data_IF_337000749195
#
_entry.id   IF_337000749195
#
_cell.length_a   1.000
_cell.length_b   1.000
_cell.length_c   1.000
_cell.angle_alpha   90.00
_cell.angle_beta   90.00
_cell.angle_gamma   90.00
#
_symmetry.space_group_name_H-M   'P 1'
#
loop_
_entity.id
_entity.type
_entity.pdbx_description
1 polymer ?
#
# COMPACT_ATOMS: atom_id res chain seq x y z
N UNK A 1 -3.44 -31.61 5.34
CA UNK A 1 -2.26 -31.02 5.07
C UNK A 1 -2.13 -29.47 5.44
N UNK A 2 -3.37 -28.73 5.24
CA UNK A 2 -3.16 -27.56 6.23
C UNK A 2 -3.47 -27.57 7.70
N UNK A 3 -4.87 -28.26 8.43
CA UNK A 3 -4.49 -29.07 9.86
C UNK A 3 -3.10 -29.71 10.06
N UNK A 4 -2.64 -30.62 9.38
CA UNK A 4 -1.82 -31.99 9.94
C UNK A 4 -0.21 -30.85 9.23
N UNK A 5 -0.25 -29.61 8.90
CA UNK A 5 1.45 -29.09 9.43
C UNK A 5 0.89 -27.87 9.74
N UNK A 6 -0.03 -27.18 10.04
CA UNK A 6 0.04 -26.00 10.45
C UNK A 6 0.24 -24.99 9.63
N UNK A 7 -0.27 -24.92 8.19
CA UNK A 7 -0.16 -23.89 7.98
C UNK A 7 -1.60 -22.55 7.70
N UNK A 8 -0.86 -21.97 7.62
CA UNK A 8 -2.50 -20.54 7.46
C UNK A 8 -3.40 -20.82 6.45
N UNK A 9 -2.91 -21.03 5.44
CA UNK A 9 -4.07 -21.74 4.42
C UNK A 9 -3.35 -22.41 3.29
N UNK A 10 -3.84 -22.54 1.93
CA UNK A 10 -3.51 -22.78 0.30
C UNK A 10 -2.93 -21.93 -0.31
N UNK A 11 -2.63 -22.64 -1.57
CA UNK A 11 -2.38 -21.84 -2.46
C UNK A 11 -2.54 -22.97 -4.18
N UNK A 12 -3.07 -22.47 -4.49
CA UNK A 12 -3.50 -23.21 -5.90
C UNK A 12 -2.98 -22.49 -7.19
N UNK A 13 -1.52 -23.89 -7.68
CA UNK A 13 -1.67 -23.22 -9.11
C UNK A 13 -2.63 -23.26 -10.23
N UNK A 14 -2.70 -22.71 -11.04
CA UNK A 14 -3.55 -22.95 -12.73
C UNK A 14 -4.81 -22.85 -11.71
N UNK A 15 -5.72 -21.98 -11.04
CA UNK A 15 -7.28 -22.40 -10.51
C UNK A 15 -7.95 -21.78 -11.60
N UNK A 16 -7.98 -22.36 -12.71
CA UNK A 16 -8.38 -22.38 -13.97
C UNK A 16 -9.95 -23.33 -14.68
N UNK A 17 -10.48 -23.09 -14.91
CA UNK A 17 -11.95 -23.68 -16.14
C UNK A 17 -10.99 -23.44 -17.44
N UNK A 18 -10.05 -24.23 -17.92
CA UNK A 18 -10.09 -24.51 -19.47
C UNK A 18 -11.41 -25.35 -19.92
N UNK A 19 -11.45 -24.80 -21.67
CA UNK A 19 -12.26 -25.32 -22.40
C UNK A 19 -11.46 -26.44 -22.91
N UNK A 20 -11.68 -27.58 -22.80
CA UNK A 20 -10.93 -28.71 -23.37
C UNK A 20 -11.26 -29.16 -24.92
N UNK A 21 -10.74 -28.29 -26.08
CA UNK A 21 -11.54 -28.75 -27.11
C UNK A 21 -10.37 -29.74 -28.31
N UNK A 22 -9.46 -30.64 -27.53
CA UNK A 22 -8.08 -31.30 -27.55
C UNK A 22 -9.13 -32.96 -28.05
N UNK A 23 -9.61 -33.63 -28.92
CA UNK A 23 -9.86 -34.79 -28.85
C UNK A 23 -9.31 -35.74 -28.94
N UNK A 24 -8.27 -35.93 -28.39
CA UNK A 24 -6.85 -36.48 -28.45
C UNK A 24 -6.78 -36.71 -26.67
N UNK A 25 -7.24 -35.74 -26.03
CA UNK A 25 -7.52 -36.24 -24.44
C UNK A 25 -7.68 -36.83 -23.93
N UNK A 26 -7.53 -37.41 -22.56
CA UNK A 26 -7.35 -38.76 -22.02
C UNK A 26 -9.54 -38.74 -22.05
N UNK A 27 -9.90 -39.68 -22.11
CA UNK A 27 -11.46 -40.14 -22.13
C UNK A 27 -11.84 -40.05 -20.72
N UNK A 28 -10.92 -39.69 -19.53
CA UNK A 28 -11.33 -39.63 -18.46
C UNK A 28 -12.40 -38.39 -17.99
N UNK A 29 -12.53 -38.26 -16.80
CA UNK A 29 -13.68 -37.47 -15.97
C UNK A 29 -12.53 -35.75 -16.24
N UNK A 30 -13.24 -34.84 -16.94
CA UNK A 30 -12.50 -33.58 -17.16
C UNK A 30 -13.57 -32.70 -16.02
N UNK A 31 -12.72 -32.18 -15.69
CA UNK A 31 -13.22 -31.51 -14.25
C UNK A 31 -14.11 -29.83 -15.04
N UNK A 32 -14.99 -29.36 -14.56
CA UNK A 32 -15.84 -28.13 -15.07
C UNK A 32 -15.42 -27.02 -14.15
N UNK A 33 -15.87 -25.67 -14.52
CA UNK A 33 -16.38 -24.98 -13.84
C UNK A 33 -16.98 -24.85 -12.15
N UNK A 34 -18.38 -25.94 -12.21
CA UNK A 34 -19.10 -26.52 -11.16
C UNK A 34 -17.94 -27.12 -10.41
N UNK A 35 -17.33 -28.12 -10.75
CA UNK A 35 -16.35 -28.89 -9.68
C UNK A 35 -15.38 -28.13 -9.12
N UNK A 36 -14.63 -26.76 -10.20
CA UNK A 36 -13.69 -25.93 -8.99
C UNK A 36 -14.69 -24.90 -8.16
N UNK A 37 -15.19 -24.87 -8.72
CA UNK A 37 -16.70 -24.00 -7.49
C UNK A 37 -16.53 -24.80 -5.67
N UNK A 38 -17.41 -26.22 -6.84
CA UNK A 38 -17.12 -26.94 -5.17
C UNK A 38 -16.15 -27.27 -4.22
N UNK A 39 -14.59 -27.36 -5.04
CA UNK A 39 -13.45 -27.70 -4.75
C UNK A 39 -13.05 -26.42 -3.58
N UNK A 40 -13.46 -25.40 -4.64
CA UNK A 40 -12.98 -23.68 -3.76
C UNK A 40 -13.87 -23.59 -2.09
N UNK A 41 -15.52 -23.91 -2.47
CA UNK A 41 -16.26 -24.18 -1.55
C UNK A 41 -15.75 -24.87 0.02
N UNK A 42 -15.50 -26.08 -0.48
CA UNK A 42 -15.08 -27.09 0.29
C UNK A 42 -13.53 -26.94 0.81
N UNK A 43 -12.53 -26.27 0.07
CA UNK A 43 -11.72 -25.35 0.42
C UNK A 43 -11.96 -24.48 1.57
N UNK A 44 -12.31 -23.27 0.90
CA UNK A 44 -12.81 -22.13 2.57
C UNK A 44 -13.53 -22.41 3.74
N UNK A 45 -14.19 -24.07 3.50
CA UNK A 45 -14.54 -24.30 4.82
C UNK A 45 -13.59 -25.00 5.55
N UNK A 46 -12.50 -26.23 5.02
CA UNK A 46 -11.54 -26.26 5.20
C UNK A 46 -10.54 -25.57 5.85
N UNK A 47 -10.52 -24.14 5.21
CA UNK A 47 -9.38 -22.83 5.72
C UNK A 47 -9.77 -22.45 6.92
N UNK A 48 -11.27 -22.27 7.08
CA UNK A 48 -12.46 -21.68 7.95
C UNK A 48 -12.02 -19.48 7.43
N UNK A 49 -12.50 -19.45 8.44
CA UNK A 49 -12.87 -17.63 8.30
C UNK A 49 -11.57 -17.27 8.01
N UNK A 50 -10.47 -16.88 9.02
CA UNK A 50 -9.73 -16.31 9.12
C UNK A 50 -7.90 -17.48 7.38
N UNK A 51 -8.44 -18.17 7.84
CA UNK A 51 -7.71 -19.50 6.38
C UNK A 51 -7.07 -18.55 5.23
N UNK A 52 -6.13 -18.70 4.62
CA UNK A 52 -5.70 -17.94 3.35
C UNK A 52 -5.80 -18.78 2.14
N UNK A 53 -6.51 -18.77 1.16
CA UNK A 53 -6.50 -19.02 -0.13
C UNK A 53 -6.30 -18.09 -1.28
N UNK A 54 -4.94 -18.80 -1.68
CA UNK A 54 -3.81 -18.05 -2.80
C UNK A 54 -4.58 -18.47 -4.02
N UNK A 55 -5.07 -17.72 -4.73
CA UNK A 55 -5.11 -18.33 -6.71
C UNK A 55 -4.25 -17.91 -7.57
N UNK A 56 -3.75 -19.00 -8.32
CA UNK A 56 -2.76 -18.46 -9.23
C UNK A 56 -3.86 -18.51 -10.40
N UNK A 57 -4.43 -17.79 -11.13
CA UNK A 57 -4.70 -17.28 -12.75
C UNK A 57 -3.97 -16.30 -13.24
N UNK A 58 -3.67 -16.83 -14.46
CA UNK A 58 -3.72 -16.14 -15.55
C UNK A 58 -4.08 -15.29 -16.01
N UNK A 59 -3.57 -14.01 -16.49
CA UNK A 59 -4.10 -12.56 -16.79
C UNK A 59 -5.17 -12.29 -17.62
N UNK A 60 -5.47 -13.66 -18.59
CA UNK A 60 -6.43 -13.70 -19.26
C UNK A 60 -7.62 -14.14 -19.05
N UNK A 61 -7.88 -14.94 -17.96
CA UNK A 61 -8.78 -15.62 -17.71
C UNK A 61 -9.42 -15.11 -16.19
N UNK A 62 -9.91 -13.48 -16.46
CA UNK A 62 -10.24 -12.85 -15.23
C UNK A 62 -12.13 -13.97 -14.91
N UNK A 63 -12.14 -13.98 -13.72
CA UNK A 63 -13.15 -15.33 -12.97
C UNK A 63 -14.13 -14.67 -11.42
N UNK A 64 -14.56 -13.77 -11.38
CA UNK A 64 -15.25 -12.95 -10.16
C UNK A 64 -15.74 -14.46 -9.58
N UNK A 65 -16.46 -15.14 -9.76
CA UNK A 65 -17.09 -16.65 -9.40
C UNK A 65 -15.85 -17.56 -8.38
N UNK A 66 -15.09 -17.83 -9.37
CA UNK A 66 -13.72 -18.44 -8.42
C UNK A 66 -13.04 -17.50 -8.01
N UNK A 67 -12.94 -15.75 -8.17
CA UNK A 67 -12.24 -15.02 -7.45
C UNK A 67 -12.48 -14.62 -5.69
N UNK A 68 -13.96 -14.81 -5.72
CA UNK A 68 -14.45 -14.65 -4.43
C UNK A 68 -14.06 -15.18 -3.38
N UNK A 69 -13.62 -16.63 -3.76
CA UNK A 69 -12.92 -17.99 -2.38
C UNK A 69 -11.61 -17.47 -2.18
N UNK A 70 -10.92 -16.43 -3.05
CA UNK A 70 -9.45 -15.88 -2.59
C UNK A 70 -9.45 -14.65 -1.98
N UNK A 71 -8.45 -14.79 -0.95
CA UNK A 71 -7.75 -13.91 -0.37
C UNK A 71 -6.94 -12.92 -1.09
N UNK A 72 -5.92 -13.43 -2.25
CA UNK A 72 -5.40 -13.01 -3.23
C UNK A 72 -5.42 -13.42 -4.50
N UNK A 73 -4.43 -12.86 -5.52
CA UNK A 73 -4.55 -13.70 -6.47
C UNK A 73 -3.09 -13.62 -7.15
N UNK A 74 -2.19 -14.33 -7.66
CA UNK A 74 -1.05 -14.35 -7.84
C UNK A 74 -1.69 -14.31 -9.40
N UNK A 75 -0.77 -13.63 -10.49
CA UNK A 75 -1.21 -13.02 -12.13
C UNK A 75 0.03 -12.83 -12.44
N UNK A 76 0.26 -12.80 -14.07
CA UNK A 76 1.65 -12.99 -14.49
C UNK A 76 2.52 -13.58 -15.11
N UNK A 77 2.28 -15.00 -14.63
CA UNK A 77 2.91 -16.03 -14.71
C UNK A 77 2.96 -15.76 -16.09
N UNK A 78 1.39 -16.05 -17.02
CA UNK A 78 1.52 -16.15 -18.72
C UNK A 78 2.64 -14.88 -19.08
N UNK A 79 3.05 -14.06 -18.38
CA UNK A 79 4.00 -13.08 -19.17
C UNK A 79 5.40 -13.44 -19.02
N UNK A 80 5.65 -14.88 -18.77
CA UNK A 80 7.31 -15.29 -18.44
C UNK A 80 7.57 -15.23 -19.95
N UNK A 81 7.20 -14.64 -21.25
CA UNK A 81 8.11 -14.35 -22.38
C UNK A 81 9.06 -13.12 -22.29
N UNK A 82 8.47 -11.77 -21.30
CA UNK A 82 8.67 -10.58 -21.17
C UNK A 82 10.43 -10.63 -20.60
N UNK A 83 11.11 -9.90 -21.14
CA UNK A 83 12.48 -9.60 -20.81
C UNK A 83 12.46 -8.07 -20.42
N UNK A 84 11.14 -7.42 -20.54
CA UNK A 84 11.04 -6.03 -19.96
C UNK A 84 9.77 -5.71 -19.40
N UNK A 85 9.32 -4.78 -18.51
CA UNK A 85 7.72 -4.13 -18.60
C UNK A 85 7.60 -3.34 -19.62
N UNK A 86 6.01 -3.95 -20.20
CA UNK A 86 5.68 -3.04 -21.45
C UNK A 86 5.05 -1.63 -20.56
N UNK A 87 5.50 -0.23 -21.44
CA UNK A 87 4.97 0.49 -21.11
C UNK A 87 3.63 0.40 -20.73
N UNK A 88 3.09 1.40 -19.53
CA UNK A 88 1.92 1.49 -18.69
C UNK A 88 0.50 1.57 -19.60
N UNK A 89 0.70 2.37 -20.06
CA UNK A 89 -0.86 2.52 -21.37
C UNK A 89 -1.02 1.02 -22.08
N UNK A 90 0.18 0.30 -22.08
CA UNK A 90 0.08 -0.78 -23.16
C UNK A 90 0.03 -2.44 -21.99
N UNK A 91 -0.54 -2.13 -21.04
CA UNK A 91 -1.06 -3.19 -19.59
C UNK A 91 -2.51 -3.87 -20.07
N UNK A 92 -2.95 -3.06 -20.33
CA UNK A 92 -4.05 -3.32 -21.49
C UNK A 92 -4.09 -3.57 -22.59
N UNK A 93 -4.75 -5.27 -22.68
CA UNK A 93 -5.62 -5.88 -22.28
C UNK A 93 -5.18 -7.14 -21.44
N UNK A 94 -3.99 -7.12 -21.09
CA UNK A 94 -3.00 -8.50 -20.54
C UNK A 94 -3.19 -8.19 -18.87
N UNK A 95 -3.90 -6.64 -18.76
CA UNK A 95 -4.33 -6.24 -17.29
C UNK A 95 -5.42 -5.74 -16.44
N UNK A 96 -6.14 -5.70 -17.62
CA UNK A 96 -7.35 -5.23 -17.37
C UNK A 96 -7.90 -6.19 -16.04
N UNK A 97 -7.64 -7.19 -15.58
CA UNK A 97 -7.85 -7.85 -14.44
C UNK A 97 -7.29 -7.02 -13.02
N UNK A 98 -6.34 -6.18 -13.40
CA UNK A 98 -6.11 -5.13 -12.31
C UNK A 98 -7.06 -4.19 -12.06
N UNK A 99 -7.90 -3.88 -13.20
CA UNK A 99 -8.61 -2.37 -13.11
C UNK A 99 -10.16 -2.86 -13.29
N UNK A 100 -10.47 -4.38 -13.81
CA UNK A 100 -11.76 -4.69 -13.88
C UNK A 100 -12.55 -5.29 -12.85
N UNK A 101 -11.46 -6.13 -11.97
CA UNK A 101 -12.60 -7.07 -11.11
C UNK A 101 -11.31 -6.75 -9.96
N UNK A 102 -12.20 -6.43 -8.38
CA UNK A 102 -12.09 -5.71 -7.28
C UNK A 102 -12.38 -6.78 -5.85
N UNK A 103 -12.07 -8.16 -6.40
CA UNK A 103 -12.48 -9.17 -5.26
C UNK A 103 -12.19 -9.43 -4.52
N UNK A 104 -10.72 -9.22 -4.69
CA UNK A 104 -9.36 -9.88 -3.93
C UNK A 104 -7.81 -9.29 -4.66
N UNK A 105 -7.15 -8.71 -3.53
CA UNK A 105 -5.72 -8.63 -3.62
C UNK A 105 -5.51 -8.44 -5.31
N UNK A 106 -4.54 -7.73 -5.59
CA UNK A 106 -3.69 -8.60 -7.11
C UNK A 106 -2.09 -8.48 -6.56
N UNK A 107 -1.79 -9.85 -7.00
CA UNK A 107 -0.38 -10.06 -6.51
C UNK A 107 0.96 -10.78 -7.84
N UNK A 108 0.99 -9.33 -8.60
CA UNK A 108 2.05 -9.88 -9.81
C UNK A 108 2.96 -10.68 -10.07
N UNK A 109 3.39 -11.50 -10.38
CA UNK A 109 4.35 -12.23 -10.56
C UNK A 109 5.95 -11.56 -11.01
N UNK A 110 6.94 -11.84 -10.80
CA UNK A 110 8.04 -11.35 -11.00
C UNK A 110 8.90 -11.68 -12.74
N UNK A 111 9.22 -10.63 -13.22
CA UNK A 111 9.70 -11.36 -14.11
C UNK A 111 10.96 -12.16 -14.88
N UNK A 112 10.47 -13.56 -14.78
CA UNK A 112 11.51 -14.42 -14.84
C UNK A 112 12.83 -14.15 -15.68
N UNK A 113 12.53 -13.34 -16.92
CA UNK A 113 13.10 -13.67 -18.15
C UNK A 113 13.98 -12.34 -18.46
N UNK A 114 14.01 -11.22 -17.32
CA UNK A 114 14.42 -9.89 -17.32
C UNK A 114 15.74 -10.49 -17.54
N UNK A 115 16.74 -9.32 -18.84
CA UNK A 115 18.25 -9.71 -18.09
C UNK A 115 18.87 -8.92 -16.81
N UNK A 116 18.01 -7.90 -15.94
CA UNK A 116 18.35 -6.99 -15.32
C UNK A 116 16.76 -7.50 -14.22
N UNK A 117 17.21 -8.62 -13.11
CA UNK A 117 15.78 -8.77 -12.33
C UNK A 117 15.60 -7.26 -11.68
N UNK A 118 16.96 -6.88 -11.01
CA UNK A 118 16.72 -5.86 -9.75
C UNK A 118 16.12 -4.60 -10.40
N UNK A 119 16.27 -4.01 -11.70
CA UNK A 119 15.79 -3.21 -13.00
C UNK A 119 14.51 -3.62 -12.83
N UNK A 120 14.29 -4.52 -13.27
CA UNK A 120 12.64 -5.06 -14.05
C UNK A 120 11.88 -5.11 -12.52
N UNK A 121 12.22 -5.76 -11.06
CA UNK A 121 11.69 -5.44 -10.11
C UNK A 121 11.12 -4.05 -9.98
N UNK A 122 12.10 -3.27 -9.95
CA UNK A 122 11.95 -1.90 -9.63
C UNK A 122 11.08 -1.03 -10.65
N UNK A 123 11.05 -1.30 -12.25
CA UNK A 123 9.88 -0.79 -13.06
C UNK A 123 8.62 -1.56 -12.57
N UNK A 124 8.36 -2.69 -12.55
CA UNK A 124 7.10 -3.45 -11.82
C UNK A 124 6.41 -3.22 -10.62
N UNK A 125 6.94 -2.61 -9.88
CA UNK A 125 6.77 -1.85 -8.13
C UNK A 125 6.40 -0.80 -8.85
N UNK A 126 6.96 0.20 -9.64
CA UNK A 126 6.36 1.19 -10.40
C UNK A 126 5.25 1.85 -10.61
N UNK A 127 5.03 0.75 -11.96
CA UNK A 127 3.89 0.18 -12.68
C UNK A 127 2.76 -0.62 -11.72
N UNK A 128 2.60 -0.93 -10.94
CA UNK A 128 1.84 -2.09 -10.16
C UNK A 128 1.52 -1.31 -9.24
N UNK A 129 2.32 -0.09 -8.29
CA UNK A 129 1.60 0.92 -7.44
C UNK A 129 0.39 1.63 -7.91
N UNK A 130 0.52 1.96 -9.07
CA UNK A 130 -0.32 2.92 -9.88
C UNK A 130 -2.05 2.15 -9.84
N UNK A 131 -2.10 0.82 -9.77
CA UNK A 131 -2.85 -0.12 -9.70
C UNK A 131 -3.68 -0.21 -8.78
N UNK A 132 -2.59 -0.28 -7.55
CA UNK A 132 -3.24 -0.71 -6.21
C UNK A 132 -2.95 -2.32 -5.73
N UNK A 133 -1.61 -2.87 -7.28
CA UNK A 133 -1.26 -4.04 -7.03
C UNK A 133 0.27 -3.86 -6.34
N UNK A 134 0.69 -4.98 -5.77
CA UNK A 134 1.86 -5.44 -5.18
C UNK A 134 2.53 -6.91 -5.20
N UNK A 135 3.26 -6.63 -6.14
CA UNK A 135 4.13 -7.94 -6.16
C UNK A 135 4.50 -8.66 -5.56
N UNK A 136 4.81 -9.81 -5.59
CA UNK A 136 5.55 -10.92 -4.54
C UNK A 136 7.09 -11.08 -5.30
N UNK A 137 8.11 -11.21 -4.59
CA UNK A 137 9.41 -11.69 -4.97
C UNK A 137 10.26 -12.90 -4.02
N UNK A 138 10.58 -13.62 -4.47
CA UNK A 138 11.57 -14.44 -3.93
C UNK A 138 13.13 -13.74 -3.35
N UNK A 139 13.60 -14.17 -2.07
CA UNK A 139 14.45 -13.74 -1.67
C UNK A 139 15.53 -13.62 -2.26
N UNK A 140 16.17 -12.34 -2.27
CA UNK A 140 17.35 -12.00 -3.27
C UNK A 140 17.20 -10.72 -3.37
N UNK A 141 18.30 -9.67 -4.48
CA UNK A 141 18.40 -8.54 -4.64
C UNK A 141 17.28 -7.91 -5.23
N UNK A 142 16.68 -8.53 -5.84
CA UNK A 142 15.54 -8.55 -6.70
C UNK A 142 14.14 -7.80 -5.64
N UNK A 143 14.07 -8.54 -4.92
CA UNK A 143 13.48 -8.54 -3.16
C UNK A 143 13.33 -6.93 -2.80
N UNK A 144 14.34 -6.29 -2.64
CA UNK A 144 14.90 -4.83 -2.33
C UNK A 144 13.20 -3.55 -3.21
N UNK A 145 13.11 -4.19 -4.36
CA UNK A 145 11.65 -3.12 -4.91
C UNK A 145 10.66 -3.30 -4.20
N UNK A 146 9.98 -4.67 -3.23
CA UNK A 146 9.15 -5.21 -3.26
C UNK A 146 9.45 -4.77 -1.94
N UNK A 147 10.12 -4.95 -0.93
CA UNK A 147 10.45 -4.38 0.72
C UNK A 147 9.73 -3.21 0.62
N UNK A 148 10.99 -2.20 -0.49
CA UNK A 148 10.34 -0.71 -0.66
C UNK A 148 9.32 -0.32 -0.69
N UNK A 149 8.60 -1.14 -1.81
CA UNK A 149 7.09 -1.05 -1.69
C UNK A 149 6.65 -1.20 -0.26
N UNK A 150 6.43 -2.35 0.57
CA UNK A 150 5.91 -2.35 1.45
C UNK A 150 6.09 -1.71 2.47
N UNK A 151 7.42 -1.25 2.85
CA UNK A 151 8.02 -0.13 3.40
C UNK A 151 6.98 1.33 3.73
N UNK A 152 6.93 1.31 2.12
CA UNK A 152 6.48 3.01 2.22
C UNK A 152 4.35 2.72 2.36
N UNK A 153 4.16 1.67 2.76
CA UNK A 153 2.94 1.26 3.56
C UNK A 153 2.60 1.27 4.26
N UNK A 154 3.57 0.54 4.67
CA UNK A 154 3.85 0.18 6.30
C UNK A 154 2.98 0.90 7.92
N UNK A 155 2.89 1.88 7.47
CA UNK A 155 2.47 2.68 8.29
C UNK A 155 0.85 2.84 8.11
N UNK A 156 -0.25 2.25 7.16
CA UNK A 156 -1.23 2.60 6.91
C UNK A 156 -2.11 1.15 6.68
N UNK A 157 -3.02 0.80 7.34
CA UNK A 157 -4.31 0.24 7.21
C UNK A 157 -4.95 0.68 6.06
N UNK A 158 -4.59 -0.40 4.46
CA UNK A 158 -5.17 0.48 3.30
C UNK A 158 -6.61 -0.61 3.43
N UNK A 159 -7.18 -0.88 3.68
CA UNK A 159 -8.50 -1.36 3.84
C UNK A 159 -9.95 0.06 4.26
N UNK A 160 -9.29 0.63 5.00
CA UNK A 160 -10.28 1.43 4.96
C UNK A 160 -10.47 2.62 4.37
N UNK A 161 -9.42 2.61 3.06
CA UNK A 161 -9.36 3.72 1.87
C UNK A 161 -10.40 3.11 0.68
N UNK A 162 -11.24 4.02 0.14
CA UNK A 162 -10.98 3.74 -1.35
C UNK A 162 -10.07 4.22 -2.52
N UNK A 163 -9.77 3.26 -3.14
CA UNK A 163 -8.57 3.34 -4.34
C UNK A 163 -9.06 4.06 -5.50
N UNK A 164 -8.14 4.25 -6.27
CA UNK A 164 -8.45 5.60 -7.56
C UNK A 164 -6.73 5.58 -8.17
N UNK A 165 -7.38 4.25 -9.32
CA UNK A 165 -5.62 4.29 -10.52
C UNK A 165 -5.10 5.38 -10.87
N UNK A 166 -4.08 5.73 -11.49
CA UNK A 166 -3.81 7.24 -12.23
C UNK A 166 -4.80 7.30 -13.45
N UNK A 167 -5.80 6.70 -14.01
CA UNK A 167 -6.39 7.06 -15.10
C UNK A 167 -7.26 7.93 -14.81
N UNK A 168 -8.03 8.25 -13.41
CA UNK A 168 -8.98 8.89 -13.23
C UNK A 168 -8.78 10.33 -12.94
N UNK A 169 -7.51 10.81 -12.97
CA UNK A 169 -6.64 12.21 -12.96
C UNK A 169 -6.87 13.10 -11.84
N UNK A 170 -7.12 12.32 -10.92
CA UNK A 170 -6.92 13.03 -9.04
C UNK A 170 -5.93 13.07 -8.96
N UNK A 171 -4.86 12.90 -9.44
CA UNK A 171 -3.14 13.34 -9.32
C UNK A 171 -3.10 13.91 -10.80
N UNK A 172 -2.70 14.62 -10.95
CA UNK A 172 -1.76 15.51 -12.15
C UNK A 172 -0.55 16.16 -11.61
N UNK A 173 0.36 15.82 -12.99
CA UNK A 173 1.51 16.07 -12.80
C UNK A 173 2.49 16.52 -13.35
N UNK A 174 3.19 17.19 -14.20
CA UNK A 174 3.71 18.50 -14.69
C UNK A 174 4.94 17.27 -15.98
N UNK A 175 4.86 16.16 -15.41
CA UNK A 175 5.96 15.43 -16.37
C UNK A 175 5.24 14.08 -16.35
N UNK A 176 5.54 13.56 -18.22
CA UNK A 176 4.50 12.49 -18.43
C UNK A 176 4.55 11.17 -17.89
N UNK A 177 6.16 10.95 -17.48
CA UNK A 177 6.76 10.23 -16.66
C UNK A 177 6.39 9.70 -15.50
N UNK A 178 5.87 11.20 -15.20
CA UNK A 178 5.20 10.74 -13.38
C UNK A 178 3.80 10.81 -13.52
N UNK A 179 3.25 9.45 -12.99
CA UNK A 179 2.05 9.20 -12.73
C UNK A 179 1.63 9.18 -11.57
N UNK A 180 0.49 9.15 -11.02
CA UNK A 180 -0.15 9.73 -9.19
C UNK A 180 -1.20 8.49 -9.43
N UNK A 181 -1.95 8.14 -8.17
CA UNK A 181 -2.88 7.32 -7.81
C UNK A 181 -2.92 7.51 -6.56
N UNK A 182 -4.48 7.72 -5.64
CA UNK A 182 -4.82 7.66 -4.81
C UNK A 182 -5.82 6.69 -3.50
N UNK A 183 -5.21 6.68 -2.51
CA UNK A 183 -6.00 6.16 -1.38
C UNK A 183 -6.62 7.27 -0.73
N UNK A 184 -7.60 7.28 -0.10
CA UNK A 184 -8.53 8.15 0.32
C UNK A 184 -10.07 7.62 1.30
N UNK A 185 -9.84 8.73 2.24
CA UNK A 185 -11.45 8.51 2.69
C UNK A 185 -11.62 9.81 3.81
N UNK A 186 -12.37 10.31 4.78
CA UNK A 186 -12.97 11.53 5.27
C UNK A 186 -11.66 11.60 5.90
N UNK A 187 -10.40 11.24 6.62
CA UNK A 187 -9.80 11.75 7.77
C UNK A 187 -8.49 11.82 6.64
N UNK A 188 -7.30 10.74 5.74
CA UNK A 188 -6.39 10.75 4.96
C UNK A 188 -6.90 10.52 3.95
N UNK A 189 -6.18 11.16 2.92
CA UNK A 189 -5.56 11.11 1.75
C UNK A 189 -4.24 10.20 1.80
N UNK A 190 -3.85 9.43 0.76
CA UNK A 190 -2.05 8.96 0.54
C UNK A 190 -2.36 9.09 -1.39
N UNK A 191 -1.55 9.96 -1.61
CA UNK A 191 -0.70 10.38 -2.78
C UNK A 191 0.17 9.43 -3.02
N UNK A 192 0.17 8.75 -4.16
CA UNK A 192 1.41 7.86 -4.70
C UNK A 192 1.66 8.33 -5.68
N UNK A 193 3.26 8.80 -5.79
CA UNK A 193 3.64 8.92 -7.20
C UNK A 193 4.53 8.24 -7.74
N UNK A 194 4.87 7.84 -8.65
CA UNK A 194 5.65 6.71 -9.41
C UNK A 194 6.98 7.26 -11.04
N UNK A 195 7.37 7.39 -10.88
CA UNK A 195 8.09 7.45 -12.27
C UNK A 195 8.16 5.73 -13.14
N UNK A 196 7.61 6.25 -14.16
CA UNK A 196 7.13 4.76 -15.08
C UNK A 196 8.37 4.53 -15.99
N UNK A 197 9.37 5.22 -16.23
CA UNK A 197 10.21 5.19 -17.34
C UNK A 197 11.53 5.50 -16.43
N UNK A 198 12.64 4.78 -17.33
CA UNK A 198 13.86 4.36 -16.58
C UNK A 198 14.96 6.11 -16.14
N UNK A 199 14.55 7.16 -16.54
CA UNK A 199 15.05 8.06 -16.72
C UNK A 199 14.99 9.05 -15.19
N UNK A 200 15.81 9.62 -14.74
CA UNK A 200 15.02 10.63 -13.76
C UNK A 200 14.54 11.94 -13.67
N UNK A 201 13.41 12.28 -13.23
CA UNK A 201 13.05 13.41 -13.34
C UNK A 201 12.92 14.27 -12.26
N UNK A 202 14.10 15.59 -12.34
CA UNK A 202 14.78 16.05 -11.69
C UNK A 202 14.10 17.16 -10.75
N UNK A 203 12.88 17.52 -11.71
CA UNK A 203 11.72 18.60 -11.19
C UNK A 203 10.36 18.51 -11.77
N UNK A 204 9.98 18.23 -11.06
CA UNK A 204 8.41 18.12 -11.80
C UNK A 204 7.36 18.34 -10.53
N UNK A 205 5.88 19.12 -10.98
CA UNK A 205 5.08 19.27 -9.93
C UNK A 205 3.90 18.67 -9.81
N UNK A 206 3.47 18.66 -8.93
CA UNK A 206 1.82 17.34 -8.58
C UNK A 206 0.80 18.17 -7.84
N UNK A 207 -0.38 18.12 -8.43
CA UNK A 207 -1.71 18.41 -7.83
C UNK A 207 -2.49 17.31 -7.26
N UNK A 208 -3.86 17.51 -6.75
CA UNK A 208 -4.38 16.77 -6.02
C UNK A 208 -6.10 17.49 -5.95
N UNK A 209 -6.78 16.74 -6.73
CA UNK A 209 -8.27 17.37 -6.79
C UNK A 209 -9.09 17.36 -5.67
N UNK A 210 -8.61 17.91 -4.38
CA UNK A 210 -8.99 17.74 -3.25
C UNK A 210 -10.82 17.74 -3.30
N UNK A 211 -11.57 18.40 -4.47
CA UNK A 211 -13.19 18.51 -4.28
C UNK A 211 -13.77 17.42 -4.73
N UNK A 212 -12.95 16.68 -5.65
CA UNK A 212 -13.54 15.49 -5.81
C UNK A 212 -13.08 14.52 -4.78
N UNK A 213 -11.92 14.48 -4.27
CA UNK A 213 -12.21 13.80 -3.01
C UNK A 213 -12.94 14.07 -1.81
N UNK A 214 -13.97 14.86 -2.07
CA UNK A 214 -15.17 15.66 -0.59
C UNK A 214 -14.14 16.44 0.12
N UNK A 215 -12.73 17.19 0.07
CA UNK A 215 -12.22 17.76 0.68
C UNK A 215 -12.01 19.16 0.11
N UNK A 216 -11.63 20.82 0.93
CA UNK A 216 -11.87 21.76 0.86
C UNK A 216 -10.41 22.59 1.05
N UNK A 217 -10.12 23.33 -0.75
CA UNK A 217 -8.87 23.45 -1.19
C UNK A 217 -8.66 24.92 -0.15
N UNK A 218 -9.85 25.70 1.00
CA UNK A 218 -9.71 26.59 1.34
C UNK A 218 -9.01 26.39 2.78
N UNK A 219 -8.84 25.36 3.04
CA UNK A 219 -8.11 24.46 4.63
C UNK A 219 -6.73 24.53 4.40
N UNK A 220 -6.22 23.98 5.19
CA UNK A 220 -4.69 23.73 5.58
C UNK A 220 -4.25 22.43 5.84
N UNK A 221 -3.32 22.25 5.16
CA UNK A 221 -3.27 20.74 5.66
C UNK A 221 -1.76 19.98 5.59
N UNK A 222 -1.61 19.37 6.47
CA UNK A 222 -0.38 18.19 6.69
C UNK A 222 0.07 17.48 5.20
N UNK A 223 1.41 17.74 4.83
CA UNK A 223 1.94 17.22 3.98
C UNK A 223 2.94 15.64 4.41
N UNK A 224 3.21 14.94 4.61
CA UNK A 224 3.81 13.97 5.18
C UNK A 224 4.31 12.79 4.68
N UNK A 225 5.84 12.49 3.82
CA UNK A 225 6.06 11.40 3.32
C UNK A 225 6.15 10.00 4.09
N UNK A 226 5.96 9.31 3.76
CA UNK A 226 5.23 7.52 4.41
C UNK A 226 6.25 7.17 4.93
N UNK A 227 7.59 7.64 5.13
CA UNK A 227 8.75 7.24 5.83
C UNK A 227 9.01 8.51 7.20
N UNK A 228 8.04 9.64 7.05
CA UNK A 228 7.95 10.64 7.94
C UNK A 228 8.37 11.59 7.48
N UNK A 229 9.20 11.58 6.38
CA UNK A 229 9.56 13.23 5.80
C UNK A 229 9.57 13.35 4.91
N UNK A 230 9.29 14.67 4.21
CA UNK A 230 9.08 15.64 4.78
C UNK A 230 7.91 16.09 5.46
N UNK A 231 7.81 17.00 6.63
CA UNK A 231 6.30 16.77 7.26
C UNK A 231 6.35 18.49 6.49
N UNK A 232 5.64 19.31 5.94
CA UNK A 232 5.15 20.18 5.10
C UNK A 232 3.49 20.91 5.95
N UNK A 233 3.60 21.73 6.19
CA UNK A 233 2.30 22.28 6.48
C UNK A 233 2.01 23.60 4.89
N UNK A 234 0.67 22.84 4.30
CA UNK A 234 0.50 24.00 3.10
C UNK A 234 -0.96 24.16 2.96
N UNK A 235 -1.28 25.05 2.45
CA UNK A 235 -2.65 25.72 1.91
C UNK A 235 -2.94 24.73 0.72
N UNK A 236 -4.37 24.35 1.18
CA UNK A 236 -5.14 23.59 0.14
C UNK A 236 -5.04 24.18 -1.35
N UNK A 237 -5.20 25.27 -1.60
CA UNK A 237 -4.62 25.94 -2.92
C UNK A 237 -3.73 25.33 -3.69
N UNK A 238 -2.16 25.48 -2.52
CA UNK A 238 -1.14 24.65 -3.10
C UNK A 238 -1.54 23.29 -3.76
N UNK A 239 -1.98 22.42 -3.15
CA UNK A 239 -2.27 21.40 -3.32
C UNK A 239 -3.08 20.50 -4.29
N UNK A 240 -4.10 21.61 -4.55
CA UNK A 240 -4.94 21.35 -5.67
C UNK A 240 -4.71 22.59 -7.29
N UNK A 241 -4.04 23.37 -6.57
CA UNK A 241 -3.70 24.37 -8.22
C UNK A 241 -2.73 24.82 -8.57
N UNK A 242 -2.19 25.31 -7.17
CA UNK A 242 -0.14 25.71 -7.78
C UNK A 242 0.58 24.48 -7.84
N UNK A 243 0.43 23.05 -7.19
CA UNK A 243 1.49 21.85 -7.15
C UNK A 243 2.09 21.86 -5.85
N UNK A 244 2.77 20.79 -5.57
CA UNK A 244 3.99 21.03 -4.84
C UNK A 244 4.89 20.60 -6.14
N UNK A 245 6.63 20.87 -5.21
CA UNK A 245 7.69 20.49 -6.56
C UNK A 245 8.10 19.11 -5.94
N UNK A 246 8.37 18.39 -6.37
CA UNK A 246 8.95 17.09 -6.06
C UNK A 246 10.01 16.62 -7.07
N UNK A 247 11.08 15.70 -7.16
CA UNK A 247 11.56 14.73 -7.90
C UNK A 247 11.77 13.42 -7.63
N UNK A 248 11.93 12.74 -8.40
CA UNK A 248 11.92 11.18 -8.66
C UNK A 248 13.00 10.28 -9.64
N UNK A 249 13.22 9.56 -9.14
CA UNK A 249 14.87 8.38 -10.16
C UNK A 249 13.89 7.54 -10.86
N UNK A 250 14.38 6.98 -11.63
CA UNK A 250 13.72 6.13 -12.93
C UNK A 250 13.38 5.25 -11.98
N UNK A 251 12.05 4.75 -12.78
CA UNK A 251 11.42 3.64 -11.96
C UNK A 251 11.08 3.42 -10.19
N UNK A 252 11.33 4.90 -9.47
CA UNK A 252 11.08 4.80 -8.48
C UNK A 252 9.53 5.35 -7.99
N UNK A 253 9.49 5.24 -6.24
CA UNK A 253 7.63 5.83 -6.12
C UNK A 253 8.01 6.40 -4.71
N UNK A 254 6.56 7.26 -4.67
CA UNK A 254 6.86 7.94 -3.37
C UNK A 254 5.74 8.13 -2.81
N UNK A 255 5.06 8.00 -1.48
CA UNK A 255 3.62 7.81 -1.09
C UNK A 255 3.63 9.15 0.23
N UNK A 256 2.52 9.80 0.25
CA UNK A 256 2.40 11.28 0.68
C UNK A 256 1.03 10.86 1.61
N UNK A 257 1.16 11.12 2.77
CA UNK A 257 -0.12 11.05 3.36
C UNK A 257 -0.12 12.44 3.49
N UNK A 258 -1.30 13.18 3.67
CA UNK A 258 -2.37 14.53 3.84
C UNK A 258 -2.94 14.33 4.75
N UNK A 259 -3.41 15.08 6.06
CA UNK A 259 -4.45 15.14 6.58
C UNK A 259 -5.03 16.61 7.00
N UNK A 260 -5.96 16.95 7.61
CA UNK A 260 -6.69 18.27 7.69
C UNK A 260 -5.77 19.33 8.92
N UNK A 261 -5.69 20.36 8.63
CA UNK A 261 -4.32 21.11 9.66
C UNK A 261 -5.65 22.02 10.77
N UNK A 262 -5.14 21.02 12.36
CA UNK A 262 -6.35 20.75 13.18
C UNK A 262 -5.55 21.77 14.36
N UNK A 263 -5.93 22.98 14.19
CA UNK A 263 -5.44 23.70 15.36
C UNK A 263 -5.56 23.68 17.13
N UNK A 264 -6.95 23.25 16.48
CA UNK A 264 -7.86 22.73 18.43
C UNK A 264 -7.94 21.46 18.60
N UNK A 265 -6.84 20.19 18.17
CA UNK A 265 -6.44 19.11 18.44
C UNK A 265 -4.93 18.56 18.37
N UNK A 266 -4.77 17.63 19.01
CA UNK A 266 -3.45 16.88 18.81
C UNK A 266 -3.88 15.53 17.68
N UNK A 267 -2.80 15.13 16.61
CA UNK A 267 -3.37 14.38 15.98
C UNK A 267 -1.68 13.65 15.72
N UNK A 268 -1.93 12.18 14.96
CA UNK A 268 -0.85 11.77 14.38
C UNK A 268 -0.60 11.97 13.00
N UNK A 269 0.52 12.15 13.10
CA UNK A 269 1.17 12.74 11.35
C UNK A 269 2.26 11.69 10.71
N UNK A 270 2.81 10.83 11.67
CA UNK A 270 2.99 9.60 10.93
C UNK A 270 3.22 8.67 12.29
N UNK A 271 3.15 7.49 11.86
CA UNK A 271 3.72 6.21 12.98
C UNK A 271 4.44 5.40 12.09
N UNK A 272 5.54 4.16 12.59
CA UNK A 272 6.26 3.18 11.42
C UNK A 272 5.21 2.64 11.47
N UNK A 273 4.31 2.18 12.43
CA UNK A 273 3.77 0.88 11.73
C UNK A 273 1.73 1.48 11.68
N UNK A 274 0.92 0.49 11.59
CA UNK A 274 -0.35 0.87 11.59
C UNK A 274 -0.99 1.23 13.34
N UNK A 275 -1.52 2.47 13.22
CA UNK A 275 -1.98 3.03 14.61
C UNK A 275 -3.51 3.07 14.48
N UNK A 276 -4.01 3.50 15.78
CA UNK A 276 -5.17 3.68 16.17
C UNK A 276 -5.16 5.49 16.80
N UNK A 277 -5.75 6.27 16.78
CA UNK A 277 -5.76 7.37 17.72
C UNK A 277 -7.55 8.03 18.39
N UNK A 278 -7.28 8.66 19.79
CA UNK A 278 -7.94 9.42 19.83
C UNK A 278 -7.86 10.25 20.56
N UNK A 279 -8.86 11.79 20.61
CA UNK A 279 -8.30 12.86 21.00
C UNK A 279 -9.56 12.75 22.13
N UNK A 280 -9.49 12.94 23.65
CA UNK A 280 -10.33 12.97 24.54
C UNK A 280 -9.64 14.00 25.79
N UNK A 281 -10.35 15.30 26.24
CA UNK A 281 -10.14 15.97 27.16
C UNK A 281 -8.62 16.54 27.24
N UNK A 282 -8.21 16.76 26.08
CA UNK A 282 -6.95 17.53 25.72
C UNK A 282 -5.75 16.32 25.31
N UNK A 283 -5.87 15.49 25.91
CA UNK A 283 -4.93 13.81 25.62
C UNK A 283 -5.27 13.15 24.09
N UNK A 284 -4.18 13.00 23.25
CA UNK A 284 -3.80 12.53 22.14
C UNK A 284 -3.53 11.02 23.26
N UNK A 285 -4.02 10.08 22.18
CA UNK A 285 -3.90 8.74 22.93
C UNK A 285 -3.36 7.78 21.50
N UNK A 286 -2.36 7.38 21.46
CA UNK A 286 -1.72 6.40 20.23
C UNK A 286 -1.77 5.29 20.50
N UNK A 287 -1.82 4.25 19.79
CA UNK A 287 -2.16 2.57 20.05
C UNK A 287 -1.83 2.13 18.50
N UNK A 288 -0.91 1.27 18.77
CA UNK A 288 0.06 0.69 17.60
C UNK A 288 0.55 -0.54 18.42
N UNK A 289 1.15 -1.41 17.50
CA UNK A 289 1.60 -2.73 17.20
C UNK A 289 2.81 -3.03 16.27
N UNK A 290 3.86 -4.02 16.65
CA UNK A 290 5.18 -4.01 15.76
C UNK A 290 5.94 -4.91 16.67
N UNK A 291 6.79 -5.66 15.34
CA UNK A 291 7.54 -6.36 16.21
C UNK A 291 8.90 -6.61 17.17
N UNK A 292 8.79 -7.45 17.84
CA UNK A 292 9.75 -7.09 19.48
C UNK A 292 10.96 -7.12 18.63
N UNK A 293 11.84 -5.49 19.08
CA UNK A 293 13.16 -5.60 19.03
C UNK A 293 12.93 -3.96 17.71
N UNK A 294 11.81 -3.71 17.36
CA UNK A 294 11.97 -3.01 16.28
C UNK A 294 11.91 -1.36 17.01
N UNK A 295 13.04 -1.08 16.37
CA UNK A 295 12.50 0.61 16.61
C UNK A 295 11.78 1.24 15.77
N UNK A 296 11.26 2.15 16.22
CA UNK A 296 9.99 3.00 16.01
C UNK A 296 9.89 4.54 16.34
N UNK A 297 8.95 5.33 15.52
CA UNK A 297 9.12 6.90 15.33
C UNK A 297 7.71 6.97 15.23
N UNK A 298 7.29 7.87 16.19
CA UNK A 298 5.55 8.50 15.84
C UNK A 298 5.90 9.50 15.78
N UNK A 299 5.42 10.83 15.00
CA UNK A 299 5.47 12.55 14.50
C UNK A 299 3.91 12.46 14.82
N UNK A 300 4.19 13.43 15.81
CA UNK A 300 2.44 14.76 16.17
C UNK A 300 2.35 15.66 16.10
N UNK A 301 1.51 16.28 15.45
CA UNK A 301 0.99 17.31 15.65
C UNK A 301 0.52 18.08 16.84
N UNK A 302 0.73 19.15 17.68
CA UNK A 302 0.41 19.83 18.86
C UNK A 302 0.04 21.46 18.75
N UNK A 303 -0.38 22.20 18.56
CA UNK A 303 -0.38 22.93 18.82
C UNK A 303 0.37 24.52 19.66
N UNK A 304 0.20 23.65 20.59
CA UNK A 304 1.28 23.90 21.94
C UNK A 304 2.50 22.99 22.25
N UNK A 305 3.21 22.97 23.48
CA UNK A 305 4.66 22.30 23.91
C UNK A 305 3.24 21.16 24.70
N UNK A 306 3.87 20.02 24.61
CA UNK A 306 3.08 19.08 25.50
C UNK A 306 3.98 18.96 26.62
N UNK A 307 3.19 18.98 27.74
CA UNK A 307 3.82 18.67 29.03
C UNK A 307 4.15 17.64 29.60
N UNK A 308 3.89 16.55 28.76
CA UNK A 308 4.48 15.50 28.85
C UNK A 308 4.28 14.60 28.03
N UNK A 309 5.10 13.27 27.97
CA UNK A 309 5.12 12.66 27.03
C UNK A 309 4.48 10.95 27.80
N UNK A 310 3.86 10.04 27.75
CA UNK A 310 4.00 8.93 28.07
C UNK A 310 4.11 7.62 27.40
N UNK A 311 4.64 6.63 27.51
CA UNK A 311 5.16 5.53 26.76
C UNK A 311 4.49 4.22 27.58
N UNK A 312 3.42 3.82 27.17
CA UNK A 312 2.38 2.79 28.24
C UNK A 312 2.17 3.19 29.57
N UNK A 313 3.14 3.19 30.64
CA UNK A 313 3.54 3.50 32.18
C UNK A 313 4.81 4.19 32.46
N UNK A 314 5.57 4.39 31.54
CA UNK A 314 7.17 5.48 31.18
C UNK A 314 6.71 6.58 30.66
N UNK A 315 7.09 7.94 32.10
CA UNK A 315 7.51 9.46 31.47
C UNK A 315 8.51 9.40 30.96
N UNK A 316 8.30 10.06 29.23
CA UNK A 316 9.53 9.70 28.23
C UNK A 316 9.89 11.12 29.09
N UNK A 317 11.26 11.07 28.77
CA UNK A 317 12.61 12.18 29.12
C UNK A 317 12.50 13.24 27.52
N UNK A 318 12.28 14.44 27.51
CA UNK A 318 12.51 15.24 26.51
C UNK A 318 14.00 15.47 25.94
N UNK A 319 14.55 15.26 24.51
CA UNK A 319 15.67 15.37 24.62
C UNK A 319 16.47 13.93 24.65
N UNK A 320 15.28 12.83 24.99
CA UNK A 320 16.06 11.47 24.84
C UNK A 320 15.19 10.54 24.33
N UNK A 321 14.47 11.05 24.83
CA UNK A 321 12.86 9.27 24.18
C UNK A 321 11.97 10.50 23.39
N UNK A 322 11.96 12.03 23.13
CA UNK A 322 10.66 12.68 22.41
C UNK A 322 11.60 14.13 22.48
N UNK A 323 11.41 14.30 20.93
CA UNK A 323 11.58 16.09 20.57
C UNK A 323 10.65 16.99 20.45
N UNK A 324 10.73 18.24 20.89
CA UNK A 324 9.56 19.41 20.26
C UNK A 324 10.07 20.22 19.48
N UNK A 325 9.78 20.30 18.16
CA UNK A 325 10.11 22.09 17.41
C UNK A 325 8.58 22.65 17.69
N UNK A 326 8.72 23.64 18.26
CA UNK A 326 7.88 25.12 18.31
C UNK A 326 7.71 25.26 17.35
N UNK A 327 8.41 25.76 16.20
CA UNK A 327 8.20 26.64 14.97
C UNK A 327 7.05 25.73 14.01
N UNK A 328 7.16 24.62 13.94
CA UNK A 328 6.42 23.93 12.98
C UNK A 328 5.43 23.21 13.84
N UNK A 329 5.43 22.93 15.31
CA UNK A 329 4.46 22.30 16.27
C UNK A 329 4.80 20.76 16.14
N UNK A 330 5.66 20.40 16.12
CA UNK A 330 6.02 18.97 15.64
C UNK A 330 6.60 18.27 16.72
N UNK A 331 6.18 17.17 17.42
CA UNK A 331 6.70 16.46 18.42
C UNK A 331 6.74 14.93 17.61
N UNK A 332 8.28 14.69 18.10
CA UNK A 332 8.83 13.29 17.51
C UNK A 332 9.09 12.45 18.85
N UNK A 333 8.57 11.20 19.14
CA UNK A 333 8.82 9.79 19.89
C UNK A 333 9.47 9.16 19.34
N UNK A 334 10.72 8.48 19.87
CA UNK A 334 11.57 7.63 19.71
C UNK A 334 11.43 6.37 20.69
N UNK A 335 11.03 4.95 20.01
CA UNK A 335 10.48 3.63 20.91
C UNK A 335 11.33 2.60 20.32
N UNK A 336 10.93 1.57 21.21
CA UNK A 336 11.23 0.20 20.70
C UNK A 336 9.76 -0.59 20.74
N UNK A 337 9.51 -1.52 20.06
CA UNK A 337 8.70 -2.77 20.19
C UNK A 337 8.87 -3.52 21.30
N UNK A 338 8.37 -3.84 22.74
CA UNK A 338 9.02 -4.51 23.68
C UNK A 338 8.33 -6.50 23.51
N UNK A 339 7.28 -6.66 22.47
CA UNK A 339 6.67 -7.66 22.47
C UNK A 339 5.64 -7.32 20.90
N UNK A 340 5.73 -8.56 20.40
CA UNK A 340 5.01 -8.12 18.95
C UNK A 340 2.89 -8.62 19.17
N UNK A 341 3.00 -9.04 20.84
CA UNK A 341 1.87 -9.30 21.05
C UNK A 341 0.65 -7.93 21.75
N UNK A 342 1.82 -7.18 22.38
CA UNK A 342 1.96 -6.50 23.47
C UNK A 342 1.70 -5.03 22.34
N UNK A 343 0.27 -4.15 23.44
CA UNK A 343 0.21 -3.27 22.31
C UNK A 343 0.99 -1.84 22.93
N UNK A 344 1.65 -1.06 22.24
CA UNK A 344 2.29 -0.08 22.52
C UNK A 344 1.29 1.09 22.81
N UNK A 345 1.09 1.78 23.82
CA UNK A 345 0.51 3.23 24.07
C UNK A 345 0.94 4.32 24.11
N UNK A 346 0.61 5.12 23.76
CA UNK A 346 1.70 6.60 23.92
C UNK A 346 0.57 7.67 24.09
N UNK A 347 0.59 8.66 25.16
CA UNK A 347 0.16 9.83 25.42
C UNK A 347 0.59 11.17 25.61
N UNK A 348 -0.19 11.52 24.82
CA UNK A 348 0.77 12.91 24.63
C UNK A 348 -0.39 14.42 25.48
N UNK A 349 0.02 14.68 26.49
CA UNK A 349 -1.23 15.76 27.08
C UNK A 349 -0.67 17.41 27.44
#
# INVERSE_FOLDING_TARGET
VVETLGFDGVYYDYAHYWFCNNRLHSRGDHTNIDDLIEFLEYTRDLVGEDGVVLLHQSGWFPCVLVENYADGLIMFEDASSWREMPPLEKFPPNTLHLRFMNVAPRIPCPLYNAPDGVKASWDLCAKCVLFGAFPWQGLGPESEPVLALFEAFRAFDLSRFKFEDYTRDYVKTSADAIKGAVYFDEEMILVVLSNVEEEAVERFTWTVDLKRLGWRPSRRYHLVGSLGEPVLTLDGVDLSDRGVEDSLEGHRFKVYSIVEYRKDRRYVLYNTRVWTESYVDGVLTVETRGPTGQKAVLKFYSSEKPKKVVLNSKLLKEGEDWTWDGSTGIGVVSYEYADTEEKVVIQVF
#
